data_IF_098215645379
#
_entry.id   IF_098215645379
#
_cell.length_a   1.000
_cell.length_b   1.000
_cell.length_c   1.000
_cell.angle_alpha   90.00
_cell.angle_beta   90.00
_cell.angle_gamma   90.00
#
_symmetry.space_group_name_H-M   'P 1'
#
loop_
_entity.id
_entity.type
_entity.pdbx_description
1 polymer ?
#
# COMPACT_ATOMS: atom_id res chain seq x y z
N UNK A 1 -2.11 -11.15 29.19
CA UNK A 1 -1.28 -11.04 28.23
C UNK A 1 -2.53 -9.68 27.06
N UNK A 2 -1.88 -8.70 26.48
CA UNK A 2 -2.90 -8.31 25.67
C UNK A 2 -2.85 -8.75 23.95
N UNK A 3 -3.75 -9.35 23.25
CA UNK A 3 -3.71 -10.06 22.14
C UNK A 3 -3.46 -8.96 21.18
N UNK A 4 -2.47 -9.00 20.17
CA UNK A 4 -2.28 -8.19 19.29
C UNK A 4 -2.75 -8.06 18.24
N UNK A 5 -3.57 -9.23 17.93
CA UNK A 5 -4.39 -9.51 16.75
C UNK A 5 -6.00 -8.72 16.48
N UNK A 6 -6.37 -8.31 18.54
CA UNK A 6 -7.38 -7.54 18.71
C UNK A 6 -7.34 -5.98 19.52
N UNK A 7 -5.69 -6.05 20.00
CA UNK A 7 -5.47 -4.85 20.43
C UNK A 7 -5.12 -3.42 19.47
N UNK A 8 -4.65 -4.05 18.40
CA UNK A 8 -4.46 -3.10 17.17
C UNK A 8 -5.67 -2.48 16.52
N UNK A 9 -6.54 -3.27 15.96
CA UNK A 9 -7.67 -2.69 15.24
C UNK A 9 -8.56 -1.84 16.26
N UNK A 10 -8.76 -2.68 17.44
CA UNK A 10 -9.42 -1.78 18.54
C UNK A 10 -8.41 -0.60 18.89
N UNK A 11 -7.24 -0.33 18.65
CA UNK A 11 -6.96 0.97 18.99
C UNK A 11 -7.45 2.03 17.87
N UNK A 12 -7.55 1.50 16.53
CA UNK A 12 -7.97 2.40 15.01
C UNK A 12 -9.27 2.30 15.23
N UNK A 13 -10.09 1.77 16.12
CA UNK A 13 -11.60 1.83 15.91
C UNK A 13 -12.57 0.79 14.68
N UNK A 14 -11.15 -0.07 14.62
CA UNK A 14 -11.31 -1.57 13.82
C UNK A 14 -12.01 -2.53 14.26
N UNK A 15 -12.24 -3.50 13.76
CA UNK A 15 -12.22 -5.15 13.39
C UNK A 15 -11.21 -5.41 13.14
N UNK A 16 -10.75 -6.80 13.90
CA UNK A 16 -10.11 -7.39 13.56
C UNK A 16 -9.84 -8.00 11.37
N UNK A 17 -11.17 -8.44 11.25
CA UNK A 17 -11.28 -8.88 9.96
C UNK A 17 -11.56 -7.56 9.15
N UNK A 18 -12.12 -6.73 9.72
CA UNK A 18 -11.95 -5.58 8.67
C UNK A 18 -10.75 -5.16 8.78
N UNK A 19 -9.85 -4.72 9.26
CA UNK A 19 -8.38 -4.58 9.35
C UNK A 19 -7.69 -5.56 8.71
N UNK A 20 -7.41 -6.66 8.91
CA UNK A 20 -6.83 -7.62 8.25
C UNK A 20 -7.22 -7.56 6.71
N UNK A 21 -8.50 -7.20 6.27
CA UNK A 21 -8.79 -7.59 4.78
C UNK A 21 -7.95 -6.03 4.33
N UNK A 22 -8.26 -5.17 4.53
CA UNK A 22 -7.94 -3.88 4.00
C UNK A 22 -6.63 -4.05 4.50
N UNK A 23 -6.05 -4.39 5.09
CA UNK A 23 -4.08 -4.18 5.05
C UNK A 23 -3.85 -5.72 3.96
N UNK A 24 -3.93 -6.95 4.07
CA UNK A 24 -4.01 -7.65 3.17
C UNK A 24 -4.27 -7.10 1.61
N UNK A 25 -5.77 -6.55 1.38
CA UNK A 25 -5.54 -5.69 0.16
C UNK A 25 -4.58 -5.30 -0.46
N UNK A 26 -4.19 -4.25 0.32
CA UNK A 26 -3.10 -3.02 0.24
C UNK A 26 -1.41 -3.30 0.30
N UNK A 27 -1.49 -4.16 0.79
CA UNK A 27 -0.02 -5.05 0.59
C UNK A 27 -0.10 -5.79 -0.47
N UNK A 28 -0.73 -6.50 -0.88
CA UNK A 28 -1.04 -7.41 -2.03
C UNK A 28 -0.79 -6.34 -3.27
N UNK A 29 -1.52 -5.59 -3.41
CA UNK A 29 -1.09 -4.32 -4.68
C UNK A 29 0.10 -3.68 -4.15
N UNK A 30 1.30 -3.55 -3.16
CA UNK A 30 2.09 -3.05 -2.94
C UNK A 30 3.02 -3.70 -3.60
N UNK A 31 2.88 -5.40 -3.00
CA UNK A 31 3.91 -6.34 -3.63
C UNK A 31 3.83 -6.79 -5.41
N UNK A 32 2.63 -6.51 -6.08
CA UNK A 32 2.60 -6.20 -7.22
C UNK A 32 3.17 -5.41 -7.99
N UNK A 33 3.07 -4.38 -7.39
CA UNK A 33 3.60 -2.92 -7.99
C UNK A 33 5.54 -3.04 -8.23
N UNK A 34 5.50 -3.56 -6.82
CA UNK A 34 7.28 -3.82 -6.40
C UNK A 34 8.07 -5.03 -7.21
N UNK A 35 6.71 -5.77 -7.64
CA UNK A 35 7.47 -7.07 -8.52
C UNK A 35 7.15 -6.78 -10.19
N UNK A 36 6.31 -5.59 -10.26
CA UNK A 36 6.62 -5.47 -11.31
C UNK A 36 7.30 -4.28 -12.15
N UNK A 37 8.04 -3.41 -11.04
CA UNK A 37 9.37 -2.65 -11.34
C UNK A 37 10.52 -3.44 -11.56
N UNK A 38 10.39 -4.71 -10.26
CA UNK A 38 12.11 -5.34 -10.73
C UNK A 38 12.02 -6.39 -11.84
N UNK A 39 10.57 -6.43 -12.24
CA UNK A 39 10.37 -7.27 -13.46
C UNK A 39 10.84 -6.07 -14.93
N UNK A 40 10.40 -4.76 -14.64
CA UNK A 40 11.15 -3.49 -15.88
C UNK A 40 12.50 -3.71 -15.83
N UNK A 41 12.77 -3.42 -14.49
CA UNK A 41 14.72 -3.86 -14.33
C UNK A 41 15.32 -4.09 -15.13
N UNK A 42 14.98 -5.63 -15.26
CA UNK A 42 15.58 -6.51 -16.09
C UNK A 42 15.46 -6.95 -17.51
N UNK A 43 13.81 -6.22 -17.40
CA UNK A 43 13.29 -5.97 -18.59
C UNK A 43 12.54 -4.59 -19.14
N UNK A 44 13.19 -3.89 -19.57
CA UNK A 44 12.80 -2.08 -19.88
C UNK A 44 11.08 -2.52 -20.47
N UNK A 45 11.15 -3.51 -21.59
CA UNK A 45 10.07 -3.46 -22.20
C UNK A 45 8.63 -3.70 -21.92
N UNK A 46 8.71 -4.61 -20.17
CA UNK A 46 7.66 -5.07 -19.40
C UNK A 46 7.44 -4.11 -18.50
N UNK A 47 6.10 -4.11 -17.92
CA UNK A 47 5.38 -4.15 -17.26
C UNK A 47 5.90 -2.27 -16.99
N UNK A 48 6.17 -1.42 -18.08
CA UNK A 48 6.27 -0.24 -18.28
C UNK A 48 5.58 0.94 -17.38
N UNK A 49 4.03 0.92 -17.12
CA UNK A 49 3.05 1.45 -16.53
C UNK A 49 2.82 0.85 -15.35
N UNK A 50 2.95 0.00 -15.12
CA UNK A 50 2.50 -0.88 -14.02
C UNK A 50 2.67 -0.55 -12.34
N UNK A 51 3.89 -0.31 -12.15
CA UNK A 51 4.33 -0.07 -11.01
C UNK A 51 3.70 1.49 -10.65
N UNK A 52 3.88 2.40 -11.38
CA UNK A 52 3.42 3.44 -11.59
C UNK A 52 1.70 3.45 -11.17
N UNK A 53 1.03 2.85 -11.83
CA UNK A 53 -0.35 2.60 -11.69
C UNK A 53 -0.61 2.15 -10.36
N UNK A 54 0.16 1.22 -9.84
CA UNK A 54 -0.55 0.54 -8.31
C UNK A 54 -0.20 1.94 -7.42
N UNK A 55 0.82 2.48 -7.26
CA UNK A 55 1.16 3.68 -6.68
C UNK A 55 0.28 4.40 -7.07
N UNK A 56 -0.35 4.69 -8.15
CA UNK A 56 -1.41 6.03 -7.90
C UNK A 56 -2.47 5.09 -7.33
N UNK A 57 -2.97 4.24 -7.40
CA UNK A 57 -4.52 3.07 -6.73
C UNK A 57 -3.77 3.24 -5.36
N UNK A 58 -2.82 2.87 -4.93
CA UNK A 58 -2.41 3.02 -3.27
C UNK A 58 -2.74 4.14 -2.73
N UNK A 59 -1.88 5.25 -3.42
CA UNK A 59 -2.17 6.64 -2.90
C UNK A 59 -3.54 6.83 -2.43
N UNK A 60 -4.16 6.48 -3.60
CA UNK A 60 -5.78 6.34 -3.78
C UNK A 60 -6.90 5.79 -2.62
N UNK A 61 -6.45 4.97 -2.36
CA UNK A 61 -6.51 4.34 -1.27
C UNK A 61 -6.56 4.72 0.42
N UNK A 62 -5.50 5.14 0.45
CA UNK A 62 -4.23 6.23 1.51
C UNK A 62 -5.38 7.15 1.89
N UNK A 63 -6.38 7.66 3.36
CA UNK A 63 -6.79 8.68 4.07
C UNK A 63 -6.10 9.81 3.67
N UNK A 64 -6.61 11.29 3.01
CA UNK A 64 -6.28 12.05 2.49
C UNK A 64 -6.05 12.75 4.14
N UNK A 65 -4.96 12.95 4.63
CA UNK A 65 -4.37 13.38 6.23
C UNK A 65 -3.12 13.05 6.23
N UNK A 66 -2.56 12.09 5.79
CA UNK A 66 -1.11 11.58 6.32
C UNK A 66 0.19 11.62 5.17
N UNK A 67 -0.17 12.83 4.58
CA UNK A 67 0.86 13.05 3.36
C UNK A 67 1.94 13.91 4.11
N UNK A 68 3.01 13.77 4.50
CA UNK A 68 3.79 15.28 4.63
C UNK A 68 3.97 15.54 3.44
N UNK A 69 4.17 17.03 3.24
CA UNK A 69 4.32 17.85 2.05
C UNK A 69 5.26 17.58 1.35
N UNK A 70 4.81 16.41 0.39
CA UNK A 70 5.96 16.45 -0.71
C UNK A 70 6.99 17.43 -0.92
N UNK A 71 7.97 18.09 -0.54
CA UNK A 71 8.52 18.87 -0.92
C UNK A 71 8.61 18.42 -2.62
N UNK A 72 8.13 19.73 -3.25
CA UNK A 72 8.04 19.54 -4.44
C UNK A 72 9.49 20.20 -5.27
N UNK A 73 10.40 19.63 -5.16
CA UNK A 73 11.95 19.77 -5.44
C UNK A 73 11.52 20.51 -6.73
N UNK A 74 11.61 20.76 -7.12
CA UNK A 74 12.01 21.89 -8.60
C UNK A 74 13.07 21.74 -9.47
#
# INVERSE_FOLDING_TARGET
MRNPFTTHPASVGETYVHHFIFAFKFGAKMAVGGLAAMVHAFFPFLCVTTASRKLDQLNALRPRGTQPAATRGR
#
